data_IF_833096241325
#
_entry.id   IF_833096241325
#
_cell.length_a   1.000
_cell.length_b   1.000
_cell.length_c   1.000
_cell.angle_alpha   90.00
_cell.angle_beta   90.00
_cell.angle_gamma   90.00
#
_symmetry.space_group_name_H-M   'P 1'
#
loop_
_entity.id
_entity.type
_entity.pdbx_description
1 polymer ?
#
# COMPACT_ATOMS: atom_id res chain seq x y z
N UNK A 1 -23.16 18.17 20.88
CA UNK A 1 -23.80 17.50 22.13
C UNK A 1 -24.49 16.58 22.16
N UNK A 2 -24.18 15.29 22.32
CA UNK A 2 -24.45 14.05 22.67
C UNK A 2 -23.68 13.48 23.47
N UNK A 3 -23.76 13.00 24.83
CA UNK A 3 -23.58 13.05 25.95
C UNK A 3 -23.79 11.54 26.08
N UNK A 4 -23.34 10.67 25.43
CA UNK A 4 -23.32 9.01 25.78
C UNK A 4 -22.71 8.64 26.72
N UNK A 5 -22.44 8.93 28.06
CA UNK A 5 -21.95 8.65 29.27
C UNK A 5 -22.54 7.56 29.24
N UNK A 6 -21.26 6.70 29.77
CA UNK A 6 -21.12 4.86 30.08
C UNK A 6 -21.69 4.77 31.25
N UNK A 7 -22.54 4.39 31.89
CA UNK A 7 -23.17 3.98 33.22
C UNK A 7 -22.08 3.16 33.41
N UNK A 8 -21.41 3.35 34.28
CA UNK A 8 -20.32 2.05 35.18
C UNK A 8 -20.16 2.31 36.40
N UNK A 9 -21.51 1.48 37.24
CA UNK A 9 -20.74 0.46 38.42
C UNK A 9 -19.88 -0.69 38.05
N UNK A 10 -18.66 -0.21 37.59
CA UNK A 10 -18.23 -1.33 36.95
C UNK A 10 -17.40 -2.24 38.00
N UNK A 11 -17.55 -3.39 38.39
CA UNK A 11 -17.05 -4.03 39.11
C UNK A 11 -16.47 -4.68 38.26
N UNK A 12 -15.13 -5.40 38.45
CA UNK A 12 -14.80 -6.21 37.27
C UNK A 12 -14.51 -7.36 38.03
N UNK A 13 -15.36 -7.97 38.04
CA UNK A 13 -15.04 -9.66 38.90
C UNK A 13 -14.38 -10.53 37.93
N UNK A 14 -12.93 -11.04 38.20
CA UNK A 14 -12.34 -11.77 38.19
C UNK A 14 -12.64 -13.42 38.69
N UNK A 15 -13.55 -14.19 38.24
CA UNK A 15 -14.00 -15.32 38.22
C UNK A 15 -12.96 -16.65 37.92
N UNK A 16 -12.72 -17.38 38.60
CA UNK A 16 -11.51 -18.40 38.29
C UNK A 16 -11.67 -19.62 39.77
N UNK A 17 -12.09 -21.09 39.07
CA UNK A 17 -12.06 -21.66 39.93
C UNK A 17 -10.66 -21.85 41.16
N UNK A 18 -10.99 -22.47 42.65
CA UNK A 18 -11.36 -21.20 43.89
C UNK A 18 -10.12 -21.19 43.90
N UNK A 19 -9.62 -19.73 43.84
CA UNK A 19 -8.11 -19.25 44.58
C UNK A 19 -7.95 -17.44 44.40
N UNK A 20 -8.84 -17.05 43.17
CA UNK A 20 -8.72 -15.64 43.10
C UNK A 20 -9.72 -14.89 43.22
N UNK A 21 -10.39 -14.25 43.65
CA UNK A 21 -11.56 -13.55 43.47
C UNK A 21 -10.46 -12.08 43.30
N UNK A 22 -10.67 -11.33 42.19
CA UNK A 22 -10.18 -9.96 42.25
C UNK A 22 -11.15 -9.20 41.89
N UNK A 23 -11.79 -8.33 42.85
CA UNK A 23 -12.73 -7.31 42.65
C UNK A 23 -12.01 -6.11 42.85
N UNK A 24 -11.94 -5.61 41.65
CA UNK A 24 -11.17 -4.01 41.37
C UNK A 24 -12.16 -3.41 41.51
N UNK A 25 -12.46 -2.44 42.80
CA UNK A 25 -13.75 -1.56 42.99
C UNK A 25 -13.34 -0.35 42.81
N UNK A 26 -13.18 0.67 41.64
CA UNK A 26 -13.03 2.05 41.10
C UNK A 26 -13.78 2.56 42.23
N UNK A 27 -12.87 3.37 43.23
CA UNK A 27 -13.52 4.36 43.84
C UNK A 27 -13.41 5.71 43.18
N UNK A 28 -14.46 6.45 42.97
CA UNK A 28 -14.06 8.19 41.91
C UNK A 28 -14.12 8.68 43.12
N UNK A 29 -13.76 8.76 44.15
CA UNK A 29 -13.77 9.56 45.77
C UNK A 29 -12.44 9.78 45.50
N UNK A 30 -11.68 8.72 45.30
CA UNK A 30 -10.16 8.65 45.30
C UNK A 30 -9.58 9.53 44.35
N UNK A 31 -10.16 10.27 43.42
CA UNK A 31 -9.76 11.03 42.64
C UNK A 31 -9.32 12.72 43.65
N UNK A 32 -7.77 12.56 44.03
CA UNK A 32 -7.25 13.51 44.98
C UNK A 32 -6.90 14.18 43.66
N UNK A 33 -6.61 15.51 43.73
CA UNK A 33 -5.98 16.47 43.18
C UNK A 33 -4.71 16.68 44.35
N UNK A 34 -4.22 15.26 44.25
CA UNK A 34 -2.90 15.40 44.68
C UNK A 34 -1.80 16.48 43.87
N UNK A 35 -1.56 17.74 44.02
CA UNK A 35 -0.97 18.34 43.49
C UNK A 35 0.76 18.19 43.64
N UNK A 36 1.21 17.33 43.33
CA UNK A 36 2.12 16.34 43.09
C UNK A 36 2.07 14.97 43.14
N UNK A 37 1.59 14.31 42.05
CA UNK A 37 1.77 12.72 41.89
C UNK A 37 3.85 13.03 41.26
N UNK A 38 4.88 12.18 41.95
CA UNK A 38 6.07 12.43 41.44
C UNK A 38 6.14 11.68 40.21
N UNK A 39 5.37 10.73 39.67
CA UNK A 39 5.28 9.71 38.51
C UNK A 39 3.87 9.77 37.83
N UNK A 40 3.96 9.22 36.46
CA UNK A 40 3.17 9.64 35.59
C UNK A 40 1.74 8.90 35.62
N UNK A 41 2.28 7.56 36.17
CA UNK A 41 1.22 6.66 36.58
C UNK A 41 1.20 5.76 37.43
N UNK A 42 0.64 5.51 38.37
CA UNK A 42 0.83 4.46 39.58
C UNK A 42 -0.66 3.38 39.44
N UNK A 43 -0.35 2.44 39.69
CA UNK A 43 -0.80 1.44 40.49
C UNK A 43 -0.80 1.24 41.70
N UNK A 44 -1.84 1.16 42.37
CA UNK A 44 -1.89 0.99 44.21
C UNK A 44 -2.92 -0.23 44.27
N UNK A 45 -2.57 -0.93 44.86
CA UNK A 45 -3.13 -2.67 45.49
C UNK A 45 -2.91 -3.19 46.42
N UNK A 46 -3.69 -3.32 47.37
CA UNK A 46 -3.82 -4.21 48.53
C UNK A 46 -4.96 -5.33 48.50
N UNK A 47 -4.37 -6.23 49.40
CA UNK A 47 -5.30 -7.41 49.55
C UNK A 47 -6.06 -6.83 50.82
N UNK A 48 -7.44 -7.22 50.82
CA UNK A 48 -8.34 -7.35 51.98
C UNK A 48 -9.26 -7.99 51.66
N UNK A 49 -10.04 -8.69 52.64
CA UNK A 49 -10.95 -9.99 52.59
C UNK A 49 -10.47 -11.30 51.50
N UNK A 50 -9.38 -11.55 51.00
CA UNK A 50 -9.29 -12.33 50.09
C UNK A 50 -9.78 -12.01 48.57
N UNK A 51 -9.38 -10.35 48.73
CA UNK A 51 -9.44 -9.64 47.31
C UNK A 51 -8.41 -9.20 47.16
N UNK A 52 -7.86 -8.86 45.85
CA UNK A 52 -7.06 -7.57 45.75
C UNK A 52 -7.78 -5.84 45.57
N UNK A 53 -7.99 -5.26 46.27
CA UNK A 53 -8.90 -4.18 46.01
C UNK A 53 -7.63 -2.85 45.80
N UNK A 54 -7.85 -2.18 44.40
CA UNK A 54 -6.61 -0.89 44.59
C UNK A 54 -7.34 -0.13 43.34
N UNK A 55 -6.22 1.11 42.41
CA UNK A 55 -6.92 2.01 41.35
C UNK A 55 -5.56 2.38 40.98
N UNK A 56 -5.64 2.93 39.64
CA UNK A 56 -4.57 3.66 39.11
C UNK A 56 -4.71 5.41 39.49
N UNK A 57 -3.32 5.47 39.86
CA UNK A 57 -3.26 7.22 39.87
C UNK A 57 -2.63 7.73 38.83
N UNK A 58 -3.20 8.86 38.57
CA UNK A 58 -2.57 9.60 36.86
C UNK A 58 -2.09 10.65 36.98
N UNK A 59 -1.33 11.06 35.84
CA UNK A 59 -1.34 12.83 35.25
C UNK A 59 -2.35 12.93 34.54
N UNK A 60 -3.30 14.06 34.78
CA UNK A 60 -4.08 14.31 33.20
C UNK A 60 -4.04 14.93 32.80
N UNK A 61 -2.63 15.40 32.71
CA UNK A 61 -1.86 16.44 31.20
C UNK A 61 -1.38 15.49 30.45
N UNK A 62 -1.12 13.88 31.03
CA UNK A 62 -0.70 12.96 29.77
C UNK A 62 -2.26 11.54 29.64
N UNK A 63 -2.87 11.68 30.89
CA UNK A 63 -4.09 10.54 30.19
C UNK A 63 -5.08 10.84 31.10
N UNK A 64 -6.02 10.66 29.68
CA UNK A 64 -7.50 10.85 30.22
C UNK A 64 -8.29 9.53 30.92
N UNK A 65 -9.07 9.72 31.64
CA UNK A 65 -10.07 8.99 32.16
C UNK A 65 -9.81 7.36 31.80
N UNK A 66 -10.82 7.85 29.99
CA UNK A 66 -11.00 6.48 29.25
C UNK A 66 -10.04 5.69 29.06
N UNK A 67 -8.61 6.28 28.69
CA UNK A 67 -7.24 5.87 28.61
C UNK A 67 -6.71 4.26 30.23
N UNK A 68 -7.28 5.19 30.89
CA UNK A 68 -6.75 4.65 31.84
C UNK A 68 -7.34 3.33 32.61
N UNK A 69 -8.93 3.65 32.22
CA UNK A 69 -9.83 2.34 32.23
C UNK A 69 -9.65 1.48 31.61
N UNK A 70 -8.94 1.67 30.41
CA UNK A 70 -8.50 0.85 29.01
C UNK A 70 -7.29 -0.18 29.77
N UNK A 71 -6.12 0.61 30.03
CA UNK A 71 -5.41 0.08 31.00
C UNK A 71 -5.63 -0.92 31.95
N UNK A 72 -6.37 -0.54 33.07
CA UNK A 72 -7.17 -1.18 34.27
C UNK A 72 -7.45 -2.54 33.56
N UNK A 73 -8.56 -2.58 32.53
CA UNK A 73 -8.92 -4.11 31.26
C UNK A 73 -7.76 -4.51 31.47
N UNK A 74 -6.95 -4.35 29.96
CA UNK A 74 -5.90 -4.85 30.04
C UNK A 74 -4.96 -5.56 31.58
N UNK A 75 -4.84 -4.64 32.34
CA UNK A 75 -4.19 -5.51 33.56
C UNK A 75 -5.03 -7.07 33.97
N UNK A 76 -6.41 -7.01 34.34
CA UNK A 76 -7.59 -7.56 34.69
C UNK A 76 -7.82 -8.76 33.54
N UNK A 77 -7.02 -8.67 31.86
CA UNK A 77 -7.25 -9.56 31.11
C UNK A 77 -5.71 -10.53 31.01
N UNK A 78 -4.85 -9.78 31.63
CA UNK A 78 -3.63 -10.62 32.13
C UNK A 78 -3.37 -11.53 33.18
N UNK A 79 -3.91 -10.78 34.18
CA UNK A 79 -4.43 -11.68 35.58
C UNK A 79 -5.33 -12.99 35.55
N UNK A 80 -6.34 -12.58 34.74
CA UNK A 80 -6.79 -13.37 34.74
C UNK A 80 -6.75 -14.28 33.57
N UNK A 81 -5.74 -14.08 32.50
CA UNK A 81 -5.06 -15.30 32.17
C UNK A 81 -4.12 -16.60 32.65
N UNK A 82 -3.25 -15.10 33.64
CA UNK A 82 -2.39 -16.22 34.16
C UNK A 82 -2.70 -17.16 35.77
N UNK A 83 -4.19 -16.92 36.10
CA UNK A 83 -4.32 -17.22 37.30
C UNK A 83 -5.55 -18.66 36.43
N UNK A 84 -5.93 -18.72 35.43
CA UNK A 84 -6.23 -20.02 34.27
C UNK A 84 -5.60 -21.05 34.26
N UNK A 85 -4.21 -20.12 33.78
CA UNK A 85 -3.63 -21.02 32.76
C UNK A 85 -2.20 -20.23 33.33
N UNK A 86 -1.48 -21.40 34.38
CA UNK A 86 -0.07 -20.34 34.62
C UNK A 86 1.35 -20.48 34.23
N UNK A 87 1.08 -21.49 33.11
CA UNK A 87 2.13 -22.46 32.08
C UNK A 87 1.94 -21.35 30.62
N UNK A 88 0.32 -20.76 30.55
CA UNK A 88 0.42 -20.20 29.20
C UNK A 88 1.50 -19.26 28.77
N UNK A 89 2.14 -19.11 27.57
CA UNK A 89 3.27 -18.17 27.21
C UNK A 89 2.50 -17.02 27.57
N UNK A 90 3.28 -15.96 28.11
CA UNK A 90 2.63 -14.57 28.18
C UNK A 90 2.42 -13.63 27.04
N UNK A 91 3.40 -14.37 25.93
CA UNK A 91 3.06 -13.54 24.73
C UNK A 91 1.51 -13.81 23.68
N UNK A 92 0.94 -14.87 24.21
CA UNK A 92 -0.37 -15.80 23.76
C UNK A 92 -1.75 -15.20 24.92
N UNK A 93 -1.02 -14.19 25.45
CA UNK A 93 -2.33 -13.25 26.22
C UNK A 93 -2.97 -12.29 25.44
N UNK A 94 -4.21 -12.63 25.31
CA UNK A 94 -5.17 -11.64 24.44
C UNK A 94 -5.40 -10.48 25.57
N UNK A 95 -4.59 -9.30 25.29
CA UNK A 95 -5.05 -8.33 25.88
C UNK A 95 -6.27 -7.47 26.03
N UNK A 96 -6.49 -7.08 24.19
CA UNK A 96 -7.65 -6.53 23.84
C UNK A 96 -9.08 -6.24 23.97
N UNK A 97 -9.33 -6.03 24.75
CA UNK A 97 -11.22 -5.93 25.34
C UNK A 97 -12.20 -5.75 24.40
N UNK A 98 -12.96 -6.37 24.17
CA UNK A 98 -13.87 -7.13 23.67
C UNK A 98 -14.48 -5.42 22.80
N UNK A 99 -14.05 -3.94 23.04
CA UNK A 99 -14.86 -3.08 22.52
C UNK A 99 -14.66 -2.61 21.42
N UNK A 100 -12.43 -2.95 21.99
CA UNK A 100 -11.33 -2.28 20.85
C UNK A 100 -11.12 -3.56 19.75
N UNK A 101 -11.54 -5.01 20.36
CA UNK A 101 -11.15 -5.64 19.35
C UNK A 101 -12.51 -5.32 18.01
N UNK A 102 -13.83 -5.26 18.77
CA UNK A 102 -15.07 -4.54 17.50
C UNK A 102 -14.62 -3.19 16.96
N UNK A 103 -13.70 -2.78 17.31
CA UNK A 103 -13.26 -1.35 16.30
C UNK A 103 -12.57 -1.43 15.81
N UNK A 104 -11.23 -2.82 15.92
CA UNK A 104 -10.20 -2.43 14.99
C UNK A 104 -10.50 -3.87 14.10
N UNK A 105 -11.41 -4.66 14.26
CA UNK A 105 -12.15 -5.86 13.27
C UNK A 105 -13.09 -5.55 12.68
N UNK A 106 -13.91 -4.68 13.14
CA UNK A 106 -15.62 -4.42 12.84
C UNK A 106 -14.99 -2.80 12.36
N UNK A 107 -15.01 -1.99 12.61
CA UNK A 107 -14.88 -0.97 12.52
C UNK A 107 -14.21 -0.10 11.14
N UNK A 108 -12.61 -0.53 11.26
CA UNK A 108 -11.32 -0.21 11.17
C UNK A 108 -10.92 -0.68 9.84
N UNK A 109 -11.19 -1.99 9.74
CA UNK A 109 -11.15 -2.57 8.78
C UNK A 109 -12.08 -3.01 7.97
N UNK A 110 -13.18 -3.09 8.25
CA UNK A 110 -14.44 -3.71 8.26
C UNK A 110 -15.26 -3.01 6.58
N UNK A 111 -14.82 -1.96 5.96
CA UNK A 111 -15.11 -1.80 4.29
C UNK A 111 -14.35 -2.16 3.67
N UNK A 112 -14.77 -3.54 3.21
CA UNK A 112 -14.55 -4.20 1.80
C UNK A 112 -15.13 -3.70 0.93
N UNK A 113 -14.83 -3.11 0.03
CA UNK A 113 -15.81 -2.41 -1.08
C UNK A 113 -15.33 -3.13 -2.94
N UNK A 114 -16.87 -3.37 -3.21
CA UNK A 114 -16.60 -4.11 -4.30
C UNK A 114 -16.10 -3.44 -5.50
N UNK A 115 -15.06 -3.63 -6.08
CA UNK A 115 -14.37 -3.11 -7.70
C UNK A 115 -14.16 -4.12 -8.63
N UNK A 116 -14.20 -3.82 -9.96
CA UNK A 116 -13.96 -4.14 -10.60
C UNK A 116 -12.64 -5.33 -10.64
N UNK A 117 -12.22 -6.31 -10.16
CA UNK A 117 -11.21 -6.86 -9.29
C UNK A 117 -10.64 -7.79 -10.67
N UNK A 118 -10.89 -7.83 -11.43
CA UNK A 118 -11.01 -8.93 -12.85
C UNK A 118 -10.34 -7.71 -13.80
N UNK A 119 -10.52 -6.60 -13.96
CA UNK A 119 -9.76 -5.85 -14.98
C UNK A 119 -8.80 -5.63 -14.77
N UNK A 120 -7.77 -5.15 -15.84
CA UNK A 120 -6.75 -4.92 -16.45
C UNK A 120 -6.67 -2.85 -15.77
N UNK A 121 -5.96 -2.15 -15.15
CA UNK A 121 -5.70 -1.32 -15.56
C UNK A 121 -6.12 -0.64 -16.95
N UNK A 122 -5.28 -0.87 -17.73
CA UNK A 122 -5.65 -0.48 -19.60
C UNK A 122 -7.21 -0.90 -19.99
N UNK A 123 -8.03 -1.92 -19.52
CA UNK A 123 -9.30 -2.36 -19.61
C UNK A 123 -10.02 -1.20 -19.33
N UNK A 124 -9.70 -0.62 -17.40
CA UNK A 124 -10.45 0.69 -17.24
C UNK A 124 -10.10 1.67 -17.88
N UNK A 125 -9.32 2.23 -18.78
CA UNK A 125 -9.29 3.17 -19.48
C UNK A 125 -9.64 2.87 -20.93
N UNK A 126 -9.58 2.08 -21.50
CA UNK A 126 -10.39 1.59 -22.49
C UNK A 126 -11.66 1.63 -22.77
N UNK A 127 -12.46 1.25 -21.18
CA UNK A 127 -13.86 1.64 -21.58
C UNK A 127 -14.15 3.24 -21.31
N UNK A 128 -13.51 4.12 -21.00
CA UNK A 128 -13.30 5.64 -20.52
C UNK A 128 -13.07 6.11 -22.20
N UNK A 129 -11.96 5.42 -23.23
CA UNK A 129 -12.30 5.70 -23.97
C UNK A 129 -13.35 5.85 -25.24
N UNK A 130 -13.82 4.34 -25.14
CA UNK A 130 -15.57 4.26 -25.32
C UNK A 130 -15.85 5.25 -25.55
N UNK A 131 -16.60 5.76 -23.87
CA UNK A 131 -17.56 6.78 -23.17
C UNK A 131 -17.10 7.56 -23.78
N UNK A 132 -16.13 8.49 -23.66
CA UNK A 132 -15.89 10.01 -24.22
C UNK A 132 -14.03 10.49 -24.64
N UNK A 133 -14.64 9.58 -26.29
CA UNK A 133 -13.11 9.74 -26.43
C UNK A 133 -12.62 11.20 -27.00
N UNK A 134 -13.32 11.65 -26.93
CA UNK A 134 -12.81 13.24 -27.32
C UNK A 134 -12.82 14.25 -26.07
N UNK A 135 -12.97 13.71 -24.84
CA UNK A 135 -12.72 14.40 -23.59
C UNK A 135 -11.34 14.43 -23.17
N UNK A 136 -10.72 15.68 -22.71
CA UNK A 136 -8.88 15.93 -22.52
C UNK A 136 -8.95 14.96 -21.06
N UNK A 137 -7.91 13.73 -21.39
CA UNK A 137 -7.37 12.63 -20.89
C UNK A 137 -5.27 13.50 -20.17
N UNK A 138 -5.19 13.77 -21.14
CA UNK A 138 -3.38 14.23 -20.30
C UNK A 138 -3.16 15.93 -20.58
N UNK A 139 -2.91 16.73 -19.95
CA UNK A 139 -2.65 17.88 -19.90
C UNK A 139 -1.34 18.09 -19.22
N UNK A 140 -0.50 18.84 -20.35
CA UNK A 140 1.31 19.15 -20.08
C UNK A 140 1.77 20.17 -20.89
N UNK A 141 2.19 21.06 -19.61
CA UNK A 141 1.80 22.64 -20.04
C UNK A 141 0.95 23.11 -21.19
N UNK A 142 0.82 23.68 -22.04
CA UNK A 142 -0.05 24.17 -22.81
C UNK A 142 -0.40 23.37 -23.78
N UNK A 143 -0.08 22.21 -23.80
CA UNK A 143 -0.64 21.11 -24.40
C UNK A 143 -1.15 19.85 -23.95
N UNK A 144 -2.40 19.37 -24.40
CA UNK A 144 -3.23 18.30 -24.36
C UNK A 144 -3.56 17.09 -25.54
N UNK A 145 -3.63 15.81 -24.77
CA UNK A 145 -4.55 15.00 -25.37
C UNK A 145 -5.59 14.56 -24.54
N UNK A 146 -6.53 14.23 -25.86
CA UNK A 146 -7.69 13.25 -25.55
C UNK A 146 -7.65 12.19 -25.45
N UNK A 147 -8.74 11.25 -24.66
CA UNK A 147 -8.76 9.98 -24.46
C UNK A 147 -8.42 9.00 -25.53
N UNK A 148 -8.80 9.80 -27.20
CA UNK A 148 -9.29 8.99 -28.06
C UNK A 148 -7.49 9.00 -28.62
N UNK A 149 -6.85 9.78 -28.45
CA UNK A 149 -5.36 9.99 -28.98
C UNK A 149 -4.88 9.48 -28.11
N UNK A 150 -4.74 9.22 -26.62
CA UNK A 150 -3.61 8.56 -26.03
C UNK A 150 -4.00 7.23 -26.45
N UNK A 151 -4.89 6.92 -26.35
CA UNK A 151 -5.30 5.55 -26.68
C UNK A 151 -4.48 5.08 -27.47
N UNK A 152 -5.00 5.58 -28.92
CA UNK A 152 -4.26 5.08 -30.15
C UNK A 152 -2.73 5.20 -30.27
N UNK A 153 -1.77 6.22 -29.54
CA UNK A 153 -0.64 6.34 -29.09
C UNK A 153 0.23 5.32 -28.87
N UNK A 154 -0.77 5.07 -27.41
CA UNK A 154 -0.40 3.60 -26.27
C UNK A 154 -0.90 2.33 -27.22
N UNK A 155 -1.62 1.82 -27.88
CA UNK A 155 -2.19 0.86 -28.53
C UNK A 155 -0.64 0.89 -30.23
N UNK A 156 -0.20 1.91 -30.79
CA UNK A 156 0.43 1.74 -31.71
C UNK A 156 1.49 1.18 -31.01
N UNK A 157 2.30 1.76 -29.87
CA UNK A 157 3.61 1.11 -29.42
C UNK A 157 3.12 -0.03 -28.49
N UNK A 158 1.98 -0.43 -28.16
CA UNK A 158 1.71 -1.95 -27.04
C UNK A 158 1.88 -3.08 -28.60
N UNK A 159 1.54 -2.39 -29.66
CA UNK A 159 1.79 -3.47 -30.78
C UNK A 159 3.13 -4.07 -31.15
N UNK A 160 4.13 -2.68 -31.38
CA UNK A 160 5.30 -2.79 -31.63
C UNK A 160 5.94 -3.96 -30.45
N UNK A 161 5.61 -3.08 -29.16
CA UNK A 161 6.41 -4.20 -27.85
C UNK A 161 6.04 -5.41 -27.70
N UNK A 162 4.63 -5.95 -28.36
CA UNK A 162 4.35 -7.25 -28.43
C UNK A 162 4.98 -7.96 -29.42
N UNK A 163 5.35 -7.49 -30.78
CA UNK A 163 6.23 -7.70 -32.00
C UNK A 163 7.88 -7.66 -31.60
N UNK A 164 8.19 -6.98 -30.56
CA UNK A 164 9.37 -6.96 -29.76
C UNK A 164 9.19 -8.50 -29.41
N UNK A 165 8.29 -9.37 -28.60
CA UNK A 165 8.40 -10.35 -27.93
C UNK A 165 7.66 -10.41 -26.22
N UNK A 166 6.82 -9.05 -25.96
CA UNK A 166 6.67 -8.58 -24.97
C UNK A 166 5.05 -9.60 -24.40
N UNK A 167 5.03 -10.10 -23.42
CA UNK A 167 3.65 -11.11 -22.72
C UNK A 167 3.67 -10.63 -21.64
N UNK A 168 2.44 -11.36 -20.82
CA UNK A 168 2.10 -11.31 -19.43
C UNK A 168 3.76 -11.57 -18.65
N UNK A 169 3.55 -10.68 -17.91
CA UNK A 169 4.67 -10.70 -16.80
C UNK A 169 6.34 -10.49 -17.14
N UNK A 170 5.90 -10.11 -18.60
CA UNK A 170 7.78 -9.80 -19.30
C UNK A 170 7.89 -7.99 -18.66
N UNK A 171 9.40 -7.95 -18.31
CA UNK A 171 9.31 -6.46 -17.88
C UNK A 171 9.86 -5.72 -18.74
N UNK A 172 9.37 -4.56 -18.58
CA UNK A 172 9.83 -3.62 -19.75
C UNK A 172 10.11 -2.81 -19.01
N UNK A 173 11.99 -2.17 -18.96
CA UNK A 173 12.30 -0.69 -18.16
C UNK A 173 11.63 0.43 -19.10
N UNK A 174 11.56 1.29 -18.58
CA UNK A 174 10.71 2.93 -18.85
C UNK A 174 11.95 4.01 -18.28
N UNK A 175 12.57 4.32 -18.88
CA UNK A 175 13.55 5.95 -18.62
C UNK A 175 13.50 6.72 -19.34
N UNK A 176 12.38 7.62 -19.12
CA UNK A 176 11.33 8.66 -19.97
C UNK A 176 11.83 9.74 -19.19
N UNK A 177 11.72 11.46 -19.40
CA UNK A 177 11.52 12.24 -19.33
C UNK A 177 10.40 12.75 -19.00
N UNK A 178 9.61 13.67 -17.78
CA UNK A 178 8.01 13.84 -17.42
C UNK A 178 7.73 14.32 -18.75
N UNK A 179 6.46 13.40 -19.92
CA UNK A 179 6.54 13.99 -20.63
C UNK A 179 5.09 13.39 -21.16
N UNK A 180 4.34 13.53 -22.64
CA UNK A 180 3.48 12.54 -22.62
C UNK A 180 4.03 11.19 -23.42
N UNK A 181 5.18 10.91 -23.85
CA UNK A 181 5.27 9.53 -23.71
C UNK A 181 5.80 9.14 -22.49
N UNK A 182 5.75 9.54 -21.58
CA UNK A 182 6.39 8.83 -20.61
C UNK A 182 4.34 7.92 -20.20
N UNK A 183 3.53 8.20 -20.19
CA UNK A 183 1.92 7.89 -20.09
C UNK A 183 1.73 7.14 -21.34
N UNK A 184 2.25 7.52 -22.32
CA UNK A 184 1.96 6.92 -23.82
C UNK A 184 2.52 5.29 -23.23
N UNK A 185 4.01 5.44 -22.67
CA UNK A 185 4.86 4.34 -22.77
C UNK A 185 4.47 3.36 -21.72
N UNK A 186 4.20 3.82 -20.29
CA UNK A 186 3.21 2.99 -19.00
C UNK A 186 2.42 2.06 -19.91
N UNK A 187 0.82 3.12 -20.48
CA UNK A 187 -0.31 2.05 -20.88
C UNK A 187 0.10 1.28 -22.10
N UNK A 188 1.21 1.63 -22.78
CA UNK A 188 1.70 0.68 -24.01
C UNK A 188 2.12 -0.64 -22.98
N UNK A 189 2.66 -0.38 -22.11
CA UNK A 189 3.67 -1.27 -21.74
C UNK A 189 2.77 -2.56 -21.19
N UNK A 190 1.30 -1.74 -20.33
CA UNK A 190 0.51 -2.88 -19.92
C UNK A 190 -0.81 -2.79 -20.56
N UNK A 191 -0.77 -2.80 -21.85
CA UNK A 191 -1.48 -2.96 -22.95
C UNK A 191 -0.91 -4.13 -23.35
N UNK A 192 0.68 -4.16 -23.61
CA UNK A 192 1.10 -5.60 -24.20
C UNK A 192 1.02 -6.58 -23.22
N UNK A 193 0.62 -6.51 -21.58
CA UNK A 193 1.01 -7.55 -21.17
C UNK A 193 1.73 -7.44 -20.28
N UNK A 194 3.01 -6.34 -20.14
CA UNK A 194 4.14 -6.28 -19.52
C UNK A 194 4.16 -5.78 -18.38
N UNK A 195 5.00 -5.80 -17.48
CA UNK A 195 5.09 -4.75 -15.96
C UNK A 195 6.05 -4.09 -16.49
N UNK A 196 5.97 -2.83 -16.08
CA UNK A 196 6.96 -1.59 -16.61
C UNK A 196 7.81 -1.48 -15.09
N UNK A 197 9.07 -1.05 -15.49
CA UNK A 197 10.27 -0.98 -14.31
C UNK A 197 10.03 0.69 -14.77
N UNK A 198 9.67 1.66 -13.80
CA UNK A 198 10.65 2.54 -14.13
C UNK A 198 11.45 3.01 -13.13
N UNK A 199 12.14 3.85 -14.34
CA UNK A 199 13.60 4.57 -14.06
C UNK A 199 13.60 5.95 -13.94
N UNK A 200 14.19 6.82 -12.72
CA UNK A 200 14.19 8.02 -13.40
C UNK A 200 15.65 8.94 -13.67
N UNK A 201 15.73 9.09 -14.79
CA UNK A 201 16.80 9.44 -15.64
C UNK A 201 17.74 10.30 -14.81
N UNK A 202 17.36 11.07 -13.50
CA UNK A 202 18.14 12.33 -12.69
C UNK A 202 18.95 11.28 -11.93
N UNK A 203 18.64 9.68 -11.62
CA UNK A 203 19.38 8.82 -10.94
C UNK A 203 20.89 8.78 -11.59
N UNK A 204 21.85 8.78 -10.35
CA UNK A 204 23.63 8.22 -10.69
C UNK A 204 23.30 6.83 -11.75
N UNK A 205 24.07 6.77 -12.75
CA UNK A 205 24.09 5.75 -13.70
C UNK A 205 24.29 4.51 -13.03
N UNK A 206 24.87 4.82 -11.97
CA UNK A 206 25.53 3.15 -11.22
C UNK A 206 23.69 2.48 -10.66
N UNK A 207 23.35 3.33 -9.90
CA UNK A 207 22.41 2.94 -9.38
C UNK A 207 21.02 2.95 -10.46
N UNK A 208 20.76 3.02 -11.95
CA UNK A 208 20.23 2.65 -12.70
C UNK A 208 20.61 1.34 -13.32
N UNK A 209 22.21 1.21 -13.40
CA UNK A 209 22.42 -0.49 -13.60
C UNK A 209 22.17 -1.28 -12.99
N UNK A 210 22.38 -1.11 -11.20
CA UNK A 210 22.00 -1.52 -10.45
C UNK A 210 20.38 -2.32 -10.85
N UNK A 211 19.94 -1.38 -10.91
CA UNK A 211 18.43 -1.50 -10.95
C UNK A 211 17.92 -2.72 -12.37
N UNK A 212 18.55 -2.05 -13.66
CA UNK A 212 19.10 -3.09 -14.68
C UNK A 212 19.27 -4.36 -14.75
N UNK A 213 19.97 -4.81 -13.85
CA UNK A 213 20.98 -5.76 -13.40
C UNK A 213 20.04 -6.70 -12.82
N UNK A 214 19.21 -6.01 -11.37
CA UNK A 214 18.42 -7.13 -11.01
C UNK A 214 17.50 -7.30 -11.69
N UNK A 215 16.49 -6.42 -12.43
CA UNK A 215 15.37 -6.56 -13.11
C UNK A 215 15.37 -7.36 -13.69
N UNK A 216 16.90 -7.44 -14.61
CA UNK A 216 16.84 -7.87 -16.49
C UNK A 216 15.47 -8.10 -17.14
N UNK A 217 15.26 -6.51 -17.72
CA UNK A 217 14.22 -6.61 -18.15
C UNK A 217 14.42 -6.46 -19.95
N UNK A 218 13.37 -7.06 -20.43
CA UNK A 218 13.92 -7.57 -22.44
C UNK A 218 13.83 -6.49 -23.08
N UNK A 219 13.32 -5.58 -22.64
CA UNK A 219 12.96 -4.08 -23.48
C UNK A 219 13.29 -2.70 -22.58
N UNK A 220 14.30 -1.66 -23.02
CA UNK A 220 14.01 -0.78 -22.60
C UNK A 220 13.51 0.45 -23.27
N UNK A 221 12.44 1.11 -22.93
CA UNK A 221 12.00 2.25 -23.70
C UNK A 221 12.31 3.61 -23.04
N UNK A 222 12.97 4.59 -23.90
CA UNK A 222 13.77 5.61 -23.48
C UNK A 222 13.85 6.76 -24.42
N UNK A 223 13.65 8.00 -23.98
CA UNK A 223 13.91 9.31 -24.59
C UNK A 223 15.84 9.53 -24.84
N UNK A 224 15.78 10.56 -25.37
CA UNK A 224 16.72 11.55 -25.54
C UNK A 224 17.49 11.19 -23.88
N UNK A 225 17.01 12.19 -23.03
CA UNK A 225 17.44 11.91 -21.61
C UNK A 225 17.17 10.62 -21.51
N UNK A 226 16.71 9.47 -21.13
CA UNK A 226 17.19 8.40 -20.76
C UNK A 226 18.17 7.66 -21.65
N UNK A 227 18.51 8.00 -22.66
CA UNK A 227 19.72 7.23 -23.38
C UNK A 227 20.91 8.16 -22.79
N UNK A 228 20.77 9.34 -22.73
CA UNK A 228 21.62 9.96 -22.43
C UNK A 228 22.44 9.70 -20.44
N UNK A 229 21.38 9.09 -19.41
CA UNK A 229 21.43 8.77 -17.95
C UNK A 229 22.18 7.32 -18.60
N UNK A 230 21.95 6.52 -19.31
CA UNK A 230 22.92 5.30 -20.03
C UNK A 230 24.25 6.03 -20.47
N UNK A 231 25.02 4.72 -20.79
CA UNK A 231 26.33 5.32 -21.34
C UNK A 231 25.92 4.20 -23.04
N UNK A 232 26.48 4.78 -23.52
CA UNK A 232 26.18 3.51 -24.98
C UNK A 232 26.65 2.19 -24.93
N UNK A 233 27.67 1.62 -24.37
CA UNK A 233 27.42 0.24 -23.86
C UNK A 233 26.59 -0.45 -23.63
N UNK A 234 25.72 0.10 -22.81
CA UNK A 234 24.31 -0.22 -22.42
C UNK A 234 23.15 -0.37 -22.99
N UNK A 235 23.01 0.63 -23.92
CA UNK A 235 22.12 0.61 -24.83
C UNK A 235 22.58 -0.15 -26.07
N UNK A 236 23.74 -0.45 -26.48
CA UNK A 236 24.00 -1.72 -27.26
C UNK A 236 23.95 -2.81 -26.83
N UNK A 237 23.42 -3.24 -25.87
CA UNK A 237 23.39 -4.36 -25.50
C UNK A 237 21.52 -5.08 -24.97
N UNK A 238 20.95 -3.99 -25.50
CA UNK A 238 19.17 -4.11 -25.18
C UNK A 238 18.70 -3.33 -26.21
N UNK A 239 17.50 -4.23 -26.29
CA UNK A 239 16.28 -3.45 -26.99
C UNK A 239 16.17 -2.18 -26.71
N UNK A 240 15.78 -1.04 -27.56
CA UNK A 240 15.67 0.34 -26.82
C UNK A 240 15.01 0.81 -27.81
N UNK A 241 13.67 1.52 -27.38
CA UNK A 241 12.71 1.99 -28.30
C UNK A 241 12.48 3.18 -27.57
N UNK A 242 12.58 3.82 -28.79
CA UNK A 242 12.31 5.48 -28.62
C UNK A 242 10.83 5.81 -28.68
N UNK A 243 9.80 6.13 -27.29
CA UNK A 243 8.24 6.45 -27.92
C UNK A 243 8.00 7.71 -28.68
N UNK A 244 8.80 8.56 -28.35
CA UNK A 244 8.85 9.86 -29.56
C UNK A 244 9.01 9.21 -31.12
N UNK A 245 10.13 8.55 -31.49
CA UNK A 245 9.68 8.23 -32.84
C UNK A 245 8.65 7.40 -33.59
N UNK A 246 7.99 6.52 -32.77
CA UNK A 246 6.49 6.15 -32.94
C UNK A 246 6.05 7.12 -33.90
N UNK A 247 5.94 8.29 -33.50
CA UNK A 247 4.92 9.26 -34.15
C UNK A 247 5.56 9.40 -35.28
N UNK A 248 6.46 9.36 -35.56
CA UNK A 248 6.94 9.93 -37.12
C UNK A 248 7.27 8.96 -38.33
N UNK A 249 7.57 7.48 -37.71
CA UNK A 249 7.14 6.34 -38.99
C UNK A 249 6.17 4.98 -38.37
N UNK A 250 5.40 5.12 -40.00
CA UNK A 250 4.69 4.13 -39.94
C UNK A 250 5.03 2.65 -39.77
N UNK A 251 5.60 1.86 -38.76
CA UNK A 251 5.80 0.71 -39.08
C UNK A 251 4.39 -0.37 -39.13
N UNK A 252 4.24 -0.49 -40.34
CA UNK A 252 3.88 -2.20 -40.18
C UNK A 252 4.14 -2.59 -41.35
N UNK A 253 5.01 -3.57 -41.16
CA UNK A 253 5.10 -4.52 -43.32
C UNK A 253 4.12 -5.14 -43.06
N UNK A 254 2.95 -5.77 -42.03
CA UNK A 254 2.26 -7.28 -42.10
C UNK A 254 0.90 -6.85 -41.57
N UNK A 255 1.11 -5.84 -40.64
CA UNK A 255 -0.48 -5.59 -40.27
C UNK A 255 -1.18 -4.03 -40.58
N UNK A 256 -2.28 -3.80 -41.11
CA UNK A 256 -2.59 -3.28 -41.53
C UNK A 256 -2.81 -2.13 -40.88
N UNK A 257 -3.21 -0.71 -41.21
CA UNK A 257 -2.94 0.54 -40.81
C UNK A 257 -3.89 0.34 -39.10
N UNK A 258 -4.93 0.15 -39.71
CA UNK A 258 -6.36 -0.45 -38.62
C UNK A 258 -6.44 -1.48 -37.67
N UNK A 259 -5.37 -2.00 -37.85
CA UNK A 259 -4.84 -3.18 -37.01
C UNK A 259 -4.10 -2.43 -35.79
N UNK A 260 -3.29 -1.65 -36.13
CA UNK A 260 -2.15 -1.21 -35.41
C UNK A 260 -3.08 -0.14 -34.21
N UNK A 261 -4.13 0.42 -34.53
CA UNK A 261 -4.71 1.64 -33.71
C UNK A 261 -5.22 0.91 -32.89
N UNK A 262 -6.43 -0.14 -32.94
CA UNK A 262 -7.45 -1.32 -32.29
C UNK A 262 -6.36 -1.94 -31.07
N UNK A 263 -7.10 -1.71 -29.83
CA UNK A 263 -6.74 -2.33 -28.43
C UNK A 263 -5.87 -3.47 -28.79
N UNK A 264 -5.06 -3.82 -28.27
CA UNK A 264 -4.53 -5.05 -28.57
C UNK A 264 -5.12 -6.25 -27.65
N UNK A 265 -5.25 -7.09 -28.08
CA UNK A 265 -5.69 -8.50 -27.48
C UNK A 265 -4.31 -9.60 -27.03
N UNK A 266 -4.15 -9.40 -26.18
CA UNK A 266 -3.12 -10.30 -25.84
C UNK A 266 -3.48 -11.43 -24.81
N UNK A 267 -3.73 -13.41 -25.22
CA UNK A 267 -4.17 -13.83 -24.81
C UNK A 267 -3.44 -14.70 -23.63
N UNK A 268 -4.50 -14.64 -22.38
CA UNK A 268 -3.85 -15.24 -20.96
C UNK A 268 -3.91 -13.74 -19.92
N UNK A 269 -3.74 -12.34 -20.59
CA UNK A 269 -3.71 -11.08 -20.25
C UNK A 269 -4.95 -11.42 -18.75
N UNK A 270 -4.25 -11.47 -17.60
CA UNK A 270 -5.60 -11.14 -16.54
C UNK A 270 -5.12 -10.13 -15.23
N UNK A 271 -6.05 -9.83 -14.82
CA UNK A 271 -5.32 -8.53 -13.58
C UNK A 271 -4.57 -9.20 -12.46
N UNK A 272 -4.16 -10.16 -12.11
CA UNK A 272 -3.33 -10.85 -11.43
C UNK A 272 -1.80 -11.14 -12.30
N UNK A 273 -1.71 -10.68 -13.16
CA UNK A 273 0.08 -10.42 -13.47
C UNK A 273 0.56 -9.17 -13.23
N UNK A 274 1.77 -9.15 -13.12
CA UNK A 274 2.25 -7.66 -12.42
C UNK A 274 1.87 -6.80 -13.64
N UNK A 275 1.55 -5.17 -12.87
CA UNK A 275 1.38 -3.98 -13.25
C UNK A 275 2.90 -3.29 -13.90
N UNK A 276 3.87 -3.33 -12.42
CA UNK A 276 5.14 -2.72 -12.35
C UNK A 276 5.86 -3.33 -10.92
N UNK A 277 7.02 -3.26 -11.43
CA UNK A 277 8.11 -3.48 -10.39
C UNK A 277 8.80 -2.13 -10.38
N UNK A 278 8.32 -1.62 -8.43
CA UNK A 278 8.87 -0.58 -8.03
C UNK A 278 10.44 -0.62 -7.02
N UNK A 279 11.45 -0.39 -7.22
CA UNK A 279 12.49 -0.37 -6.43
C UNK A 279 12.69 0.55 -5.58
N UNK A 280 12.68 0.07 -4.20
CA UNK A 280 12.92 0.79 -3.02
C UNK A 280 14.54 0.92 -2.85
N UNK A 281 15.13 1.99 -2.10
CA UNK A 281 16.14 1.62 -0.92
C UNK A 281 16.06 0.65 0.32
N UNK A 282 17.05 -0.45 -0.23
CA UNK A 282 17.10 -1.30 0.52
C UNK A 282 17.71 -1.03 2.03
N UNK A 283 17.24 -1.85 2.81
CA UNK A 283 17.93 -1.37 4.04
C UNK A 283 19.88 -1.91 4.22
N UNK A 284 20.14 -2.86 3.46
CA UNK A 284 21.24 -3.54 2.81
C UNK A 284 21.98 -2.83 1.90
N UNK A 285 21.60 -1.18 1.49
CA UNK A 285 22.32 -0.38 0.37
C UNK A 285 22.00 -1.18 -0.75
N UNK A 286 21.46 -2.38 -1.15
CA UNK A 286 21.31 -3.11 -2.79
C UNK A 286 19.36 -2.56 -2.77
N UNK A 287 19.34 -2.14 -4.08
CA UNK A 287 17.98 -1.67 -4.29
C UNK A 287 16.79 -3.13 -4.18
N UNK A 288 15.93 -3.12 -3.96
CA UNK A 288 15.03 -4.02 -4.05
C UNK A 288 13.36 -3.65 -4.49
N UNK A 289 13.63 -4.65 -6.11
CA UNK A 289 11.90 -4.60 -6.53
C UNK A 289 10.60 -4.72 -5.80
N UNK A 290 9.96 -4.38 -5.32
CA UNK A 290 8.51 -4.45 -4.99
C UNK A 290 7.59 -5.20 -6.16
N UNK A 291 6.97 -6.21 -6.30
CA UNK A 291 5.73 -6.89 -7.31
C UNK A 291 4.45 -6.73 -6.68
#
# INVERSE_FOLDING_TARGET
>A
MDHRGFPLDSSAYITGPPLLQVALRWNHALIHHAARIQVELELQLQEQDNEFVGGMVFRPDLFNPETVERHVGYLCAMLQAIATDVDKPVMSVDLLLQAERDLVFGKWNGMQRDYPDHLCIHQLIEQQVERTPQATALVFNDQSLTYGELNERANKLAHHLISLGVRPDSLVAICVERSFAMIIGLLAILKAGGAYVPLDPSYARGRLCDILMDASPGILIADNHGKEAFGEAILFSMIVVDPNIMEAESYSKSASVEDSLANPQVPGLISRHLAYIIYTSGSTGKPKGVM
#
